data_IF_903847057772
#
_entry.id   IF_903847057772
#
_cell.length_a   1.000
_cell.length_b   1.000
_cell.length_c   1.000
_cell.angle_alpha   90.00
_cell.angle_beta   90.00
_cell.angle_gamma   90.00
#
_symmetry.space_group_name_H-M   'P 1'
#
loop_
_entity.id
_entity.type
_entity.pdbx_description
1 polymer ?
#
# COMPACT_ATOMS: atom_id res chain seq x y z
N UNK A 1 -15.19 31.99 27.25
CA UNK A 1 -14.83 30.97 27.28
C UNK A 1 -15.12 30.14 26.21
N UNK A 2 -14.11 29.87 25.33
CA UNK A 2 -13.95 29.23 24.36
C UNK A 2 -13.32 27.65 24.88
N UNK A 3 -13.28 26.60 24.63
CA UNK A 3 -13.31 25.26 24.64
C UNK A 3 -12.48 24.54 23.50
N UNK A 4 -11.29 24.41 23.44
CA UNK A 4 -10.35 23.58 22.52
C UNK A 4 -10.32 23.02 21.56
N UNK A 5 -9.94 23.60 20.44
CA UNK A 5 -9.64 22.48 19.31
C UNK A 5 -8.37 21.62 19.67
N UNK A 6 -9.68 20.13 19.59
CA UNK A 6 -8.57 19.13 19.72
C UNK A 6 -7.92 18.92 18.02
N UNK A 7 -6.85 18.95 18.32
CA UNK A 7 -5.69 18.53 17.37
C UNK A 7 -5.81 17.43 16.44
N UNK A 8 -6.52 16.93 15.50
CA UNK A 8 -6.88 15.69 14.38
C UNK A 8 -5.47 15.57 14.04
N UNK A 9 -4.99 14.54 14.65
CA UNK A 9 -3.28 13.70 14.40
C UNK A 9 -3.30 13.22 13.27
N UNK A 10 -3.79 13.15 12.05
CA UNK A 10 -3.66 12.84 10.79
C UNK A 10 -2.33 11.42 11.32
N UNK A 11 -3.00 10.33 11.40
CA UNK A 11 -1.84 9.22 11.33
C UNK A 11 -1.77 8.45 10.08
N UNK A 12 -0.41 8.51 9.93
CA UNK A 12 0.26 7.85 8.83
C UNK A 12 0.14 6.66 8.92
N UNK A 13 0.03 5.52 8.09
CA UNK A 13 -0.10 4.25 8.31
C UNK A 13 1.16 3.81 7.73
N UNK A 14 1.98 3.08 8.43
CA UNK A 14 3.05 1.96 8.39
C UNK A 14 2.58 0.43 8.36
N UNK A 15 2.39 -0.33 7.25
CA UNK A 15 2.09 -1.46 6.80
C UNK A 15 3.41 -2.71 7.47
N UNK A 16 2.90 -3.86 8.10
CA UNK A 16 4.20 -4.62 8.34
C UNK A 16 5.18 -4.93 7.89
N UNK A 17 6.35 -4.93 7.69
CA UNK A 17 8.08 -6.06 7.58
C UNK A 17 8.28 -6.42 8.98
N UNK A 18 8.01 -5.96 9.73
CA UNK A 18 8.97 -6.23 10.96
C UNK A 18 9.05 -7.63 11.63
N UNK A 19 7.78 -8.40 11.88
CA UNK A 19 7.51 -9.40 11.78
C UNK A 19 7.35 -11.05 11.06
N UNK A 20 7.75 -10.59 10.02
CA UNK A 20 7.92 -12.04 8.99
C UNK A 20 9.36 -12.89 8.55
N UNK A 21 10.13 -12.18 10.05
CA UNK A 21 11.54 -12.68 9.42
C UNK A 21 12.12 -14.05 10.44
N UNK A 22 11.00 -14.43 11.05
CA UNK A 22 11.23 -15.52 11.72
C UNK A 22 9.80 -17.17 12.50
N UNK A 23 9.33 -16.87 11.48
CA UNK A 23 8.27 -18.10 11.17
C UNK A 23 8.17 -18.74 9.55
N UNK A 24 9.49 -19.75 9.57
CA UNK A 24 8.96 -20.43 8.35
C UNK A 24 8.05 -21.67 8.88
N UNK A 25 7.01 -21.37 8.75
CA UNK A 25 5.75 -21.86 8.93
C UNK A 25 5.20 -21.61 6.91
N UNK A 26 5.26 -22.70 6.02
CA UNK A 26 4.44 -22.34 5.08
C UNK A 26 2.99 -22.97 4.79
N UNK A 27 2.69 -22.17 5.24
CA UNK A 27 1.57 -21.87 5.74
C UNK A 27 0.76 -21.07 3.91
N UNK A 28 0.35 -22.00 3.23
CA UNK A 28 -0.27 -21.89 1.63
C UNK A 28 -1.29 -20.62 2.01
N UNK A 29 -0.70 -19.29 1.32
CA UNK A 29 -1.61 -18.33 1.19
C UNK A 29 -3.17 -18.93 0.75
N UNK A 30 -4.37 -17.95 1.52
CA UNK A 30 -5.31 -18.36 0.97
C UNK A 30 -5.90 -18.05 -0.48
N UNK A 31 -6.27 -18.81 -0.63
CA UNK A 31 -7.14 -18.62 -2.38
C UNK A 31 -7.44 -17.32 -2.49
N UNK A 32 -7.47 -16.06 -3.65
CA UNK A 32 -7.56 -15.10 -3.85
C UNK A 32 -9.69 -15.16 -4.13
N UNK A 33 -10.25 -14.28 -3.08
CA UNK A 33 -11.13 -14.03 -2.94
C UNK A 33 -12.38 -13.31 -4.14
N UNK A 34 -11.60 -12.27 -4.84
CA UNK A 34 -12.05 -11.38 -5.21
C UNK A 34 -11.72 -11.74 -7.29
N UNK A 35 -12.84 -11.78 -7.24
CA UNK A 35 -13.23 -12.21 -8.95
C UNK A 35 -13.17 -11.07 -9.62
N UNK A 36 -12.67 -10.54 -10.54
CA UNK A 36 -12.42 -9.30 -11.76
C UNK A 36 -13.01 -10.12 -12.75
N UNK A 37 -13.71 -9.18 -13.49
CA UNK A 37 -13.81 -9.27 -15.15
C UNK A 37 -12.34 -9.52 -16.11
N UNK A 38 -12.45 -10.79 -16.57
CA UNK A 38 -11.84 -11.43 -17.51
C UNK A 38 -11.54 -10.50 -19.25
N UNK A 39 -10.56 -10.47 -19.76
CA UNK A 39 -10.64 -9.75 -21.38
C UNK A 39 -10.81 -8.61 -21.55
N UNK A 40 -11.15 -7.47 -20.14
CA UNK A 40 -11.13 -6.30 -20.31
C UNK A 40 -9.57 -5.28 -19.49
N UNK A 41 -9.45 -4.27 -19.97
CA UNK A 41 -8.70 -3.71 -19.19
C UNK A 41 -9.67 -2.26 -18.41
N UNK A 42 -9.49 -2.07 -16.87
CA UNK A 42 -10.12 -1.16 -16.17
C UNK A 42 -8.88 -0.23 -15.64
N UNK A 43 -9.76 1.39 -16.82
CA UNK A 43 -8.73 2.48 -15.83
C UNK A 43 -9.44 2.98 -14.16
N UNK A 44 -9.05 3.07 -13.42
CA UNK A 44 -9.51 3.18 -12.17
C UNK A 44 -8.70 4.44 -11.69
N UNK A 45 -9.30 5.96 -11.21
CA UNK A 45 -8.65 6.52 -10.93
C UNK A 45 -8.31 6.72 -9.44
N UNK A 46 -7.76 7.38 -8.91
CA UNK A 46 -7.19 7.66 -7.65
C UNK A 46 -6.86 9.06 -6.92
N UNK A 47 -7.17 8.56 -5.96
CA UNK A 47 -7.16 10.30 -4.90
C UNK A 47 -5.80 9.84 -3.75
N UNK A 48 -5.24 10.78 -3.08
CA UNK A 48 -4.02 10.85 -2.59
C UNK A 48 -5.05 11.70 -1.12
N UNK A 49 -4.65 10.37 -0.07
CA UNK A 49 -4.77 10.40 1.24
C UNK A 49 -3.62 12.13 1.45
N UNK A 50 -4.29 12.97 2.09
CA UNK A 50 -2.91 14.10 2.89
C UNK A 50 -2.85 13.77 4.43
N UNK A 51 -1.44 13.71 5.10
CA UNK A 51 -1.67 14.32 6.50
C UNK A 51 -0.92 15.78 6.75
N UNK A 52 -0.66 15.96 7.61
CA UNK A 52 0.01 16.81 7.85
C UNK A 52 1.64 16.70 7.50
N UNK A 53 1.91 15.68 7.23
CA UNK A 53 3.50 15.77 6.86
C UNK A 53 3.85 14.87 5.77
N UNK A 54 2.74 14.47 4.91
CA UNK A 54 3.07 14.34 3.06
C UNK A 54 1.69 14.80 2.47
N UNK A 55 1.85 14.97 1.10
CA UNK A 55 1.15 15.08 0.22
C UNK A 55 0.24 13.57 -0.29
N UNK A 56 0.47 12.74 0.10
CA UNK A 56 1.39 11.46 -0.71
C UNK A 56 0.87 10.20 0.62
N UNK A 57 0.39 10.25 1.95
CA UNK A 57 -0.06 9.91 2.59
C UNK A 57 -0.85 8.53 2.64
N UNK A 58 -1.76 8.31 1.12
CA UNK A 58 -1.88 6.51 0.94
C UNK A 58 -3.01 7.17 -0.66
N UNK A 59 -2.60 5.48 -1.47
CA UNK A 59 -3.68 5.87 -2.77
C UNK A 59 -4.83 5.69 -2.48
N UNK A 60 -5.69 6.31 -2.54
CA UNK A 60 -7.01 5.98 -2.47
C UNK A 60 -8.07 5.86 -3.59
N UNK A 61 -8.64 4.35 -3.54
CA UNK A 61 -9.22 4.34 -5.09
C UNK A 61 -11.11 4.16 -4.51
N UNK A 62 -12.12 5.20 -5.09
CA UNK A 62 -13.64 4.75 -5.06
C UNK A 62 -13.89 3.61 -4.84
N UNK A 63 -14.70 3.15 -4.17
CA UNK A 63 -15.31 2.47 -4.39
C UNK A 63 -16.95 2.22 -4.17
N UNK A 64 -17.65 1.51 -4.89
CA UNK A 64 -19.17 1.98 -4.96
C UNK A 64 -20.16 0.25 -4.56
N UNK A 65 -20.99 0.69 -3.02
CA UNK A 65 -21.92 -0.79 -3.17
C UNK A 65 -23.11 -0.52 -3.59
N UNK A 66 -23.92 -1.64 -4.19
CA UNK A 66 -24.71 -1.85 -4.88
C UNK A 66 -25.77 -1.18 -3.71
N UNK A 67 -26.96 -0.46 -4.11
CA UNK A 67 -27.77 0.32 -3.80
C UNK A 67 -27.18 1.42 -3.02
N UNK A 68 -26.02 2.15 -2.99
CA UNK A 68 -25.73 2.95 -2.05
C UNK A 68 -24.88 3.92 -3.21
N UNK A 69 -25.42 5.53 -3.27
CA UNK A 69 -25.02 6.38 -3.70
C UNK A 69 -24.05 7.52 -3.73
N UNK A 70 -24.07 7.10 -2.12
CA UNK A 70 -22.25 7.42 -1.66
C UNK A 70 -20.67 6.98 -2.66
N UNK A 71 -19.86 7.53 -2.55
CA UNK A 71 -18.52 7.16 -3.07
C UNK A 71 -18.01 7.05 -1.56
N UNK A 72 -17.36 6.00 -1.32
CA UNK A 72 -16.24 5.57 -0.34
C UNK A 72 -15.59 5.28 -1.22
N UNK A 73 -13.66 5.05 -0.40
CA UNK A 73 -12.34 5.11 -0.45
C UNK A 73 -11.74 3.66 0.19
N UNK A 74 -11.04 3.22 -0.58
CA UNK A 74 -10.22 2.58 0.31
C UNK A 74 -8.86 2.05 -0.17
N UNK A 75 -8.15 2.54 1.16
CA UNK A 75 -6.92 2.52 0.51
C UNK A 75 -5.99 1.17 -0.65
N UNK A 76 -5.19 1.71 -1.35
CA UNK A 76 -4.47 0.19 -2.55
C UNK A 76 -3.01 0.12 -1.39
N UNK A 77 -2.84 -1.13 -1.36
CA UNK A 77 -2.23 -1.72 -0.50
C UNK A 77 -1.21 -2.65 -0.10
N UNK A 78 -0.55 -2.41 -1.38
CA UNK A 78 0.96 -3.86 -1.71
C UNK A 78 1.66 -4.38 0.03
N UNK A 79 1.38 -3.33 0.74
CA UNK A 79 1.54 -4.16 2.19
C UNK A 79 0.69 -5.08 2.73
N UNK A 80 -0.44 -5.17 2.20
CA UNK A 80 -1.57 -6.14 2.25
C UNK A 80 -1.62 -7.00 1.54
N UNK A 81 -1.63 -8.33 1.73
CA UNK A 81 -1.67 -9.48 0.67
C UNK A 81 -3.15 -10.05 0.55
N UNK A 82 -4.06 -9.24 1.50
CA UNK A 82 -5.86 -9.19 1.34
C UNK A 82 -6.11 -7.82 1.54
N UNK A 83 -7.53 -7.77 0.63
CA UNK A 83 -8.58 -7.00 0.93
C UNK A 83 -9.33 -7.21 1.88
N UNK A 84 -9.35 -5.78 2.74
CA UNK A 84 -10.21 -6.12 4.12
C UNK A 84 -11.31 -4.55 3.91
N UNK A 85 -12.17 -4.94 5.18
CA UNK A 85 -13.47 -3.90 4.86
C UNK A 85 -13.10 -3.32 6.35
N UNK A 86 -13.68 -2.59 6.86
CA UNK A 86 -13.38 -1.87 8.16
C UNK A 86 -15.05 -1.98 9.17
N UNK A 87 -15.43 -2.83 9.74
CA UNK A 87 -16.46 -3.38 10.88
C UNK A 87 -17.31 -1.63 10.75
N UNK A 88 -17.23 -0.77 11.80
CA UNK A 88 -17.61 0.16 12.10
C UNK A 88 -18.80 0.97 10.73
N UNK A 89 -17.42 0.88 9.82
CA UNK A 89 -17.78 1.84 8.82
C UNK A 89 -18.83 0.74 7.82
N UNK A 90 -18.54 -0.37 7.44
CA UNK A 90 -19.44 -0.93 6.98
C UNK A 90 -20.65 -1.12 7.61
N UNK A 91 -20.56 -1.26 9.11
CA UNK A 91 -21.67 -1.04 9.81
C UNK A 91 -22.89 0.36 9.57
N UNK A 92 -22.45 1.06 9.58
CA UNK A 92 -22.72 2.80 9.35
C UNK A 92 -23.18 2.82 8.26
N UNK A 93 -22.30 2.02 7.25
CA UNK A 93 -22.87 2.29 5.88
C UNK A 93 -24.35 1.27 5.74
N UNK A 94 -24.44 -0.15 6.50
CA UNK A 94 -25.66 -0.57 6.58
C UNK A 94 -26.52 -0.45 6.92
N UNK A 95 -26.51 -0.06 7.77
CA UNK A 95 -27.67 1.41 8.84
C UNK A 95 -28.35 2.58 7.96
N UNK A 96 -27.75 2.48 6.99
CA UNK A 96 -28.13 4.06 6.30
C UNK A 96 -28.59 3.85 4.92
N UNK A 97 -27.78 2.48 4.23
CA UNK A 97 -28.40 1.88 3.41
C UNK A 97 -28.67 0.58 3.00
N UNK A 98 -29.97 0.07 3.68
CA UNK A 98 -29.87 -1.56 3.66
C UNK A 98 -30.19 -2.59 2.40
N UNK A 99 -29.61 -1.70 1.05
CA UNK A 99 -29.16 -2.94 0.37
C UNK A 99 -27.64 -3.34 0.31
N UNK A 100 -26.79 -2.54 0.81
CA UNK A 100 -25.23 -2.51 0.99
C UNK A 100 -25.03 -4.37 1.91
N UNK A 101 -23.98 -4.92 1.22
CA UNK A 101 -23.96 -6.11 1.77
C UNK A 101 -23.79 -5.83 3.77
N UNK A 102 -24.28 -6.81 4.35
CA UNK A 102 -24.46 -6.82 6.15
C UNK A 102 -23.44 -7.63 6.49
N UNK A 103 -22.68 -7.59 7.67
CA UNK A 103 -21.97 -8.45 8.53
C UNK A 103 -23.24 -10.14 8.64
N UNK A 104 -22.90 -11.01 8.00
CA UNK A 104 -23.63 -11.75 8.19
C UNK A 104 -23.94 -12.57 8.94
N UNK A 105 -22.55 -12.85 10.05
CA UNK A 105 -21.83 -13.51 11.11
C UNK A 105 -21.14 -13.10 12.19
N UNK A 106 -21.19 -13.98 13.15
CA UNK A 106 -19.83 -13.75 14.13
C UNK A 106 -18.38 -14.17 13.44
N UNK A 107 -18.41 -14.39 12.04
CA UNK A 107 -17.10 -14.96 11.48
C UNK A 107 -16.10 -13.78 10.88
N UNK A 108 -17.29 -12.56 10.96
CA UNK A 108 -16.30 -11.18 10.40
C UNK A 108 -15.65 -11.85 8.91
N UNK A 109 -16.68 -12.11 8.36
CA UNK A 109 -16.35 -12.03 7.05
C UNK A 109 -17.54 -11.57 6.45
N UNK A 110 -17.06 -11.05 5.45
CA UNK A 110 -18.44 -10.91 4.00
C UNK A 110 -18.69 -11.69 3.03
N UNK A 111 -19.86 -11.97 2.75
CA UNK A 111 -19.92 -13.53 1.65
C UNK A 111 -20.38 -12.80 0.46
N UNK A 112 -20.43 -13.41 -0.67
CA UNK A 112 -20.90 -13.50 -2.29
C UNK A 112 -21.98 -12.04 -2.09
N UNK A 113 -20.94 -10.83 -1.98
CA UNK A 113 -21.48 -9.84 -2.84
C UNK A 113 -20.57 -8.93 -3.90
N UNK A 114 -21.70 -7.97 -4.73
CA UNK A 114 -20.58 -7.34 -5.74
C UNK A 114 -20.49 -5.92 -5.14
N UNK A 115 -19.16 -4.88 -5.66
CA UNK A 115 -18.62 -4.47 -5.47
C UNK A 115 -18.20 -3.42 -6.32
N UNK A 116 -18.23 -2.25 -6.50
CA UNK A 116 -17.04 -1.90 -7.64
C UNK A 116 -16.31 -0.79 -7.14
N UNK A 117 -14.83 -1.17 -8.05
CA UNK A 117 -13.59 -0.77 -7.63
C UNK A 117 -13.43 0.27 -8.96
N UNK A 118 -13.74 2.04 -8.58
CA UNK A 118 -14.02 2.63 -9.81
C UNK A 118 -14.94 2.22 -10.25
N UNK A 119 -14.75 2.01 -11.92
CA UNK A 119 -15.88 1.38 -13.25
C UNK A 119 -15.85 -0.03 -13.01
N UNK A 120 -14.60 -0.42 -12.54
CA UNK A 120 -14.60 -1.95 -12.87
C UNK A 120 -15.55 -3.01 -11.96
N UNK A 121 -16.15 -3.80 -11.92
CA UNK A 121 -17.75 -4.52 -10.96
C UNK A 121 -16.86 -5.37 -10.43
N UNK A 122 -16.75 -6.12 -9.22
CA UNK A 122 -15.20 -6.91 -8.71
C UNK A 122 -16.47 -8.10 -7.70
N UNK A 123 -16.51 -8.71 -8.04
CA UNK A 123 -17.46 -10.02 -7.40
C UNK A 123 -16.60 -10.21 -6.17
N UNK A 124 -16.89 -10.17 -5.12
CA UNK A 124 -16.22 -10.62 -3.88
C UNK A 124 -17.07 -11.76 -3.20
N UNK A 125 -16.16 -13.36 -2.93
CA UNK A 125 -16.49 -14.41 -2.84
C UNK A 125 -16.67 -14.59 -0.97
N UNK A 126 -15.63 -14.19 -0.33
CA UNK A 126 -15.47 -13.64 0.96
C UNK A 126 -13.97 -12.65 1.02
N UNK A 127 -14.31 -11.56 1.99
CA UNK A 127 -13.52 -10.58 2.17
C UNK A 127 -13.64 -10.36 3.73
N UNK A 128 -12.39 -10.22 4.17
CA UNK A 128 -11.95 -10.16 5.65
C UNK A 128 -12.80 -8.61 6.25
N UNK A 129 -13.77 -8.92 7.25
CA UNK A 129 -14.10 -7.85 7.79
C UNK A 129 -13.00 -7.36 8.98
N UNK A 130 -12.56 -6.17 9.50
CA UNK A 130 -11.40 -6.23 10.19
C UNK A 130 -12.10 -5.04 11.32
N UNK A 131 -11.89 -5.19 12.97
CA UNK A 131 -12.11 -3.78 13.69
C UNK A 131 -11.10 -3.38 13.61
N UNK A 132 -10.83 -2.29 13.08
CA UNK A 132 -9.78 -1.06 12.98
C UNK A 132 -9.28 0.15 13.99
N UNK A 133 -10.77 0.52 13.60
CA UNK A 133 -10.94 2.01 14.53
C UNK A 133 -12.17 2.14 15.01
N UNK A 134 -12.73 2.79 16.38
CA UNK A 134 -13.97 2.94 16.72
C UNK A 134 -14.95 4.06 15.65
N UNK A 135 -14.42 4.44 15.16
CA UNK A 135 -14.90 5.63 14.16
C UNK A 135 -15.84 5.01 13.23
N UNK A 136 -17.14 5.60 13.32
CA UNK A 136 -18.51 5.54 12.13
C UNK A 136 -17.92 6.30 10.70
N UNK A 137 -19.16 6.23 10.05
CA UNK A 137 -19.32 7.27 9.14
C UNK A 137 -19.07 8.74 9.42
N UNK A 138 -18.56 9.25 8.80
CA UNK A 138 -19.06 10.74 8.81
C UNK A 138 -20.00 11.01 8.18
N UNK A 139 -21.18 11.64 8.04
CA UNK A 139 -22.41 11.54 6.80
C UNK A 139 -22.99 13.58 6.71
N UNK A 140 -21.87 14.29 7.76
CA UNK A 140 -22.53 15.59 7.35
C UNK A 140 -21.18 16.06 6.69
N UNK A 141 -20.15 15.44 6.40
CA UNK A 141 -19.11 16.29 5.39
C UNK A 141 -19.44 15.17 3.98
N UNK A 142 -18.86 15.65 3.17
CA UNK A 142 -18.67 14.87 1.83
C UNK A 142 -16.50 14.87 2.05
N UNK A 143 -16.37 14.57 3.32
CA UNK A 143 -15.02 13.91 3.22
C UNK A 143 -14.92 12.54 2.50
N UNK A 144 -13.45 12.31 1.97
CA UNK A 144 -13.26 10.91 1.52
C UNK A 144 -13.21 10.06 2.92
N UNK A 145 -13.83 9.31 2.74
CA UNK A 145 -13.99 8.54 4.32
C UNK A 145 -13.60 6.85 3.49
N UNK A 146 -12.76 6.66 4.02
CA UNK A 146 -11.63 5.21 4.04
C UNK A 146 -12.74 4.09 4.89
N UNK A 147 -13.36 3.18 4.35
CA UNK A 147 -13.64 2.20 4.33
C UNK A 147 -13.01 0.70 4.24
N UNK A 148 -12.12 0.74 3.98
CA UNK A 148 -11.10 -0.76 4.24
C UNK A 148 -9.58 -0.18 3.15
N UNK A 149 -9.05 -2.06 2.78
CA UNK A 149 -7.95 -1.83 2.06
C UNK A 149 -8.25 -2.54 1.28
N UNK A 150 -7.82 -2.09 0.14
CA UNK A 150 -7.44 -3.17 -1.21
C UNK A 150 -6.04 -3.81 -1.23
N UNK A 151 -5.78 -4.93 -1.36
CA UNK A 151 -4.76 -5.49 -0.72
C UNK A 151 -3.95 -5.96 -1.95
N UNK A 152 -2.95 -6.52 -2.22
CA UNK A 152 -1.99 -7.51 -3.60
C UNK A 152 -3.39 -8.33 -4.02
N UNK A 153 -3.91 -8.97 -3.49
CA UNK A 153 -5.19 -10.15 -4.18
C UNK A 153 -6.08 -9.17 -5.07
N UNK A 154 -5.99 -7.83 -5.42
CA UNK A 154 -6.72 -6.85 -6.54
C UNK A 154 -5.92 -6.87 -7.52
N UNK A 155 -4.63 -7.18 -7.53
CA UNK A 155 -3.60 -7.28 -9.20
C UNK A 155 -2.51 -8.49 -8.96
N UNK A 156 -3.28 -9.66 -8.39
CA UNK A 156 -3.27 -11.30 -8.07
C UNK A 156 -2.74 -11.78 -9.62
N UNK A 157 -2.28 -12.24 -10.25
CA UNK A 157 -2.22 -12.57 -11.88
C UNK A 157 -2.77 -11.20 -12.68
N UNK A 158 -1.84 -10.49 -12.40
CA UNK A 158 -2.68 -9.25 -13.43
C UNK A 158 -1.21 -8.30 -13.59
N UNK A 159 -1.68 -7.70 -15.00
CA UNK A 159 -0.71 -6.24 -14.65
C UNK A 159 -1.55 -5.36 -14.77
N UNK A 160 -0.80 -4.52 -13.85
CA UNK A 160 -1.09 -3.14 -13.22
C UNK A 160 -0.15 -2.09 -13.78
N UNK A 161 -0.69 -0.92 -14.21
CA UNK A 161 0.04 0.05 -14.24
C UNK A 161 -0.26 1.46 -13.18
N UNK A 162 0.44 1.61 -12.54
CA UNK A 162 0.26 3.22 -12.17
C UNK A 162 0.90 3.73 -12.46
N UNK A 163 0.27 5.21 -13.07
CA UNK A 163 0.25 6.35 -13.73
C UNK A 163 0.42 7.31 -12.26
N UNK A 164 1.28 7.37 -12.05
CA UNK A 164 1.64 8.72 -10.59
C UNK A 164 1.57 9.73 -10.99
N UNK A 165 2.00 10.81 -11.89
CA UNK A 165 1.42 11.68 -12.48
C UNK A 165 0.48 11.95 -12.79
N UNK A 166 -0.60 11.26 -13.88
CA UNK A 166 -1.90 11.62 -14.29
C UNK A 166 -3.22 10.85 -13.04
N UNK A 167 -2.52 10.38 -12.02
CA UNK A 167 -3.31 9.65 -10.42
C UNK A 167 -4.63 8.51 -11.36
N UNK A 168 -4.28 7.68 -11.87
CA UNK A 168 -4.62 6.52 -12.52
C UNK A 168 -4.40 5.16 -12.56
N UNK A 169 -4.78 4.27 -11.92
CA UNK A 169 -4.50 2.65 -12.36
C UNK A 169 -5.08 2.04 -13.51
N UNK A 170 -4.08 1.20 -14.26
CA UNK A 170 -4.52 0.45 -15.28
C UNK A 170 -4.75 -0.64 -14.87
N UNK A 171 -5.92 -1.86 -14.70
CA UNK A 171 -5.91 -3.05 -14.28
C UNK A 171 -6.35 -4.12 -15.39
N UNK A 172 -5.34 -5.12 -15.84
CA UNK A 172 -5.56 -5.63 -17.53
C UNK A 172 -5.21 -7.13 -16.93
N UNK A 173 -5.68 -8.02 -17.82
CA UNK A 173 -5.29 -9.62 -17.77
C UNK A 173 -3.38 -9.33 -18.41
N UNK A 174 -2.40 -10.28 -17.52
CA UNK A 174 -1.28 -10.31 -17.76
C UNK A 174 -0.85 -10.07 -19.96
N UNK A 175 0.47 -9.12 -19.80
CA UNK A 175 0.30 -9.37 -21.07
C UNK A 175 1.30 -10.72 -21.17
N UNK A 176 0.84 -11.12 -22.39
CA UNK A 176 1.74 -11.99 -23.11
C UNK A 176 3.03 -12.03 -23.64
N UNK A 177 3.45 -10.58 -24.08
CA UNK A 177 4.45 -10.02 -24.26
C UNK A 177 4.55 -8.39 -23.88
N UNK A 178 5.98 -8.13 -23.26
CA UNK A 178 6.39 -7.02 -22.88
C UNK A 178 6.66 -5.85 -23.95
N UNK A 179 5.74 -5.14 -23.72
CA UNK A 179 6.28 -3.68 -24.87
C UNK A 179 7.47 -3.41 -25.48
N UNK A 180 7.53 -3.49 -26.90
CA UNK A 180 8.75 -2.75 -27.20
C UNK A 180 9.60 -1.93 -26.60
N UNK A 181 10.45 -1.54 -26.30
CA UNK A 181 11.40 -0.27 -26.07
C UNK A 181 10.99 0.22 -24.57
N UNK A 182 10.75 -0.83 -24.12
CA UNK A 182 10.49 -0.85 -22.54
C UNK A 182 11.71 -1.72 -21.81
N UNK A 183 12.60 -0.79 -20.84
CA UNK A 183 13.03 -2.28 -20.16
C UNK A 183 12.81 -2.83 -19.02
N UNK A 184 12.10 -3.71 -18.97
CA UNK A 184 11.55 -4.91 -18.04
C UNK A 184 12.69 -5.51 -16.92
N UNK A 185 12.51 -5.71 -15.99
CA UNK A 185 13.43 -6.29 -14.86
C UNK A 185 12.76 -7.16 -14.07
N UNK A 186 13.27 -8.34 -13.60
CA UNK A 186 12.41 -8.73 -12.57
C UNK A 186 12.15 -8.43 -11.35
N UNK A 187 10.65 -8.66 -10.62
CA UNK A 187 10.61 -8.88 -9.58
C UNK A 187 10.42 -9.79 -8.96
N UNK A 188 10.50 -9.98 -7.79
CA UNK A 188 9.82 -11.33 -6.74
C UNK A 188 8.09 -10.99 -5.92
N UNK A 189 7.72 -12.30 -7.06
CA UNK A 189 6.20 -12.42 -6.22
C UNK A 189 6.16 -13.37 -5.57
N UNK A 190 6.35 -13.26 -4.34
CA UNK A 190 5.92 -14.19 -3.59
C UNK A 190 5.07 -14.61 -2.22
N UNK A 191 3.68 -15.13 -2.10
CA UNK A 191 2.68 -15.08 -1.17
C UNK A 191 2.21 -13.36 -1.13
N UNK A 192 2.38 -13.16 -2.13
CA UNK A 192 1.44 -11.79 -2.73
C UNK A 192 2.49 -10.37 -2.09
N UNK A 193 3.42 -10.74 -1.83
CA UNK A 193 4.55 -9.32 -1.44
C UNK A 193 5.05 -9.67 -3.25
N UNK A 194 5.49 -7.97 -3.28
CA UNK A 194 6.15 -7.82 -4.50
C UNK A 194 7.82 -6.99 -3.75
N UNK A 195 8.31 -8.07 -4.14
CA UNK A 195 9.97 -7.36 -4.14
C UNK A 195 10.50 -6.65 -5.37
N UNK A 196 11.41 -5.40 -5.06
CA UNK A 196 12.01 -4.96 -5.91
C UNK A 196 13.12 -5.21 -5.74
N UNK A 197 14.11 -5.76 -7.18
CA UNK A 197 15.83 -5.50 -6.71
C UNK A 197 16.23 -3.71 -7.12
N UNK A 198 16.37 -3.44 -6.14
CA UNK A 198 17.26 -2.44 -6.45
C UNK A 198 18.84 -1.89 -5.87
N UNK A 199 19.61 -1.26 -6.01
CA UNK A 199 21.11 -0.88 -5.83
C UNK A 199 21.28 0.47 -5.44
N UNK A 200 22.19 0.41 -4.55
CA UNK A 200 22.31 1.85 -3.64
C UNK A 200 23.69 1.32 -3.29
N UNK A 201 24.91 2.83 -3.28
CA UNK A 201 26.04 2.77 -3.22
C UNK A 201 27.04 1.45 -3.58
N UNK A 202 26.51 0.88 -5.16
CA UNK A 202 26.98 -0.12 -5.53
C UNK A 202 26.64 -1.65 -5.27
N UNK A 203 25.74 -1.28 -4.25
CA UNK A 203 25.38 -2.82 -3.62
C UNK A 203 24.15 -3.44 -4.07
N UNK A 204 23.93 -4.40 -4.34
CA UNK A 204 22.24 -4.82 -4.74
C UNK A 204 21.52 -4.89 -3.59
N UNK A 205 20.13 -4.55 -3.39
CA UNK A 205 19.63 -4.89 -2.56
C UNK A 205 17.97 -5.45 -2.96
N UNK A 206 17.13 -6.04 -1.97
CA UNK A 206 16.02 -6.10 -2.20
C UNK A 206 14.68 -4.97 -1.49
N UNK A 207 13.74 -4.19 -1.72
CA UNK A 207 13.01 -3.21 -1.30
C UNK A 207 11.73 -3.75 -1.54
N UNK A 208 10.65 -4.65 0.12
CA UNK A 208 9.36 -4.66 -0.62
C UNK A 208 8.73 -3.42 -0.84
N UNK A 209 7.83 -3.59 -2.22
CA UNK A 209 6.61 -2.16 -2.52
C UNK A 209 5.99 -2.68 -2.13
N UNK A 210 5.45 -1.29 -0.97
CA UNK A 210 4.44 -1.18 -0.07
C UNK A 210 3.73 0.55 -0.36
N UNK A 211 2.75 0.07 -0.84
CA UNK A 211 1.24 1.33 -1.39
C UNK A 211 0.96 1.95 0.42
N UNK A 212 1.07 0.74 1.31
CA UNK A 212 0.46 1.45 2.42
C UNK A 212 1.62 2.25 3.16
N UNK A 213 3.01 1.94 2.73
CA UNK A 213 3.81 2.95 3.36
C UNK A 213 4.44 4.01 2.68
N UNK A 214 3.54 4.85 1.99
CA UNK A 214 3.21 5.67 0.87
C UNK A 214 3.72 6.64 1.18
N UNK A 215 4.41 7.56 1.84
CA UNK A 215 4.91 8.35 2.23
C UNK A 215 6.42 8.80 1.73
N UNK A 216 7.26 7.16 2.06
CA UNK A 216 8.52 7.06 2.28
C UNK A 216 9.29 6.21 0.96
N UNK A 217 10.08 7.04 0.52
CA UNK A 217 10.58 7.06 -0.73
C UNK A 217 11.63 5.33 -0.71
N UNK A 218 12.49 5.63 0.71
CA UNK A 218 13.36 4.70 1.34
C UNK A 218 13.12 4.14 2.40
N UNK A 219 12.42 3.41 3.42
CA UNK A 219 12.66 2.79 4.75
C UNK A 219 13.72 1.40 4.74
N UNK A 220 14.58 1.96 5.66
CA UNK A 220 16.29 1.33 5.54
C UNK A 220 16.39 0.99 7.22
N UNK A 221 17.98 0.40 7.06
CA UNK A 221 18.03 0.36 8.49
C UNK A 221 19.09 1.34 8.72
N UNK A 222 19.01 1.85 10.29
CA UNK A 222 19.73 3.12 10.51
C UNK A 222 21.36 3.20 10.00
N UNK A 223 21.75 2.19 9.80
CA UNK A 223 23.44 2.49 9.31
C UNK A 223 23.20 2.73 7.67
N UNK A 224 22.45 2.42 7.11
CA UNK A 224 21.91 2.80 5.52
C UNK A 224 21.48 4.03 5.70
N UNK A 225 20.56 4.43 6.82
CA UNK A 225 19.74 5.31 6.53
C UNK A 225 20.86 7.02 6.60
N UNK A 226 21.50 6.63 7.74
CA UNK A 226 22.35 7.77 8.19
C UNK A 226 23.92 7.70 6.97
N UNK A 227 23.98 6.45 6.61
CA UNK A 227 25.30 6.56 5.47
C UNK A 227 24.67 7.44 4.44
N UNK A 228 23.52 7.42 4.03
CA UNK A 228 22.91 8.00 2.79
C UNK A 228 22.57 9.38 2.81
N UNK A 229 22.38 9.74 4.51
CA UNK A 229 22.02 11.41 5.51
C UNK A 229 23.02 12.39 4.14
N UNK A 230 22.34 13.41 3.84
CA UNK A 230 23.11 14.57 3.59
C UNK A 230 23.92 15.16 4.69
N UNK A 231 25.40 15.35 4.45
CA UNK A 231 26.24 16.09 5.31
C UNK A 231 25.78 17.17 5.90
N UNK A 232 25.79 17.30 7.62
CA UNK A 232 24.80 18.21 8.64
C UNK A 232 23.13 17.96 8.54
N UNK A 233 22.67 17.12 7.75
CA UNK A 233 20.99 17.42 7.69
C UNK A 233 20.72 16.26 8.93
N UNK A 234 19.97 17.43 9.68
CA UNK A 234 19.32 16.97 11.06
C UNK A 234 18.19 15.80 10.96
N UNK A 235 17.71 15.28 11.59
CA UNK A 235 17.27 13.86 11.67
C UNK A 235 15.33 15.03 12.19
N UNK A 236 14.41 14.38 11.32
CA UNK A 236 12.88 14.73 11.45
C UNK A 236 11.94 13.38 12.23
N UNK A 237 11.92 13.20 13.55
CA UNK A 237 11.79 12.53 14.08
C UNK A 237 10.01 12.48 14.17
N UNK A 238 8.94 11.10 13.52
CA UNK A 238 7.55 11.21 14.11
C UNK A 238 7.13 9.81 14.37
N UNK A 239 5.92 10.01 15.02
CA UNK A 239 4.86 8.61 15.76
C UNK A 239 4.14 8.40 14.54
N UNK A 240 4.69 7.26 13.98
CA UNK A 240 3.90 6.57 13.52
C UNK A 240 2.66 5.26 13.46
N UNK A 241 1.35 4.69 13.10
CA UNK A 241 0.93 3.82 13.76
C UNK A 241 1.43 2.69 12.38
N UNK A 242 1.66 1.79 13.24
CA UNK A 242 1.42 0.15 12.56
C UNK A 242 0.68 -0.80 13.45
N UNK A 243 -0.53 -0.97 12.55
CA UNK A 243 -1.98 -2.08 12.93
C UNK A 243 -1.83 -2.10 14.36
N UNK A 244 -1.79 -0.77 15.15
CA UNK A 244 -2.38 -0.65 16.56
C UNK A 244 -1.04 -0.04 17.23
N UNK A 245 0.36 -0.02 17.02
CA UNK A 245 1.46 0.16 17.56
C UNK A 245 1.88 1.75 16.94
N UNK A 246 2.14 1.84 18.04
CA UNK A 246 2.82 3.19 17.68
C UNK A 246 4.41 3.41 17.68
N UNK A 247 5.54 3.52 16.53
CA UNK A 247 6.44 3.64 16.18
C UNK A 247 7.40 4.64 15.69
N UNK A 248 8.64 5.42 15.79
CA UNK A 248 8.96 6.33 15.46
C UNK A 248 9.37 5.84 14.10
N UNK A 249 9.65 7.03 13.18
CA UNK A 249 10.51 6.61 11.64
C UNK A 249 11.14 8.25 11.70
N UNK A 250 12.31 8.03 11.98
CA UNK A 250 13.25 8.87 11.49
C UNK A 250 14.10 9.26 10.60
N UNK A 251 13.50 10.60 9.77
CA UNK A 251 14.12 10.85 8.53
C UNK A 251 15.09 11.87 8.21
N UNK A 252 15.82 11.70 7.65
CA UNK A 252 17.23 12.66 6.89
C UNK A 252 16.48 12.98 5.57
N UNK A 253 17.24 14.40 5.28
CA UNK A 253 17.40 14.65 4.05
C UNK A 253 18.32 14.02 3.14
N UNK A 254 18.41 13.99 2.28
CA UNK A 254 19.31 13.01 1.12
C UNK A 254 19.10 13.86 -0.18
N UNK A 255 20.26 13.85 -0.93
CA UNK A 255 20.44 13.95 -2.16
C UNK A 255 20.83 12.62 -2.66
N UNK A 256 21.23 11.56 -2.40
CA UNK A 256 21.35 10.62 -3.11
C UNK A 256 19.74 10.08 -3.75
N UNK A 257 19.89 8.54 -4.69
CA UNK A 257 19.09 7.97 -5.31
C UNK A 257 19.48 6.60 -5.08
N UNK A 258 18.53 5.49 -5.30
CA UNK A 258 18.68 4.18 -6.01
C UNK A 258 18.36 4.10 -7.29
N UNK A 259 18.74 2.85 -7.31
CA UNK A 259 18.67 2.26 -9.22
C UNK A 259 17.87 1.26 -8.82
N UNK A 260 16.58 1.33 -10.00
CA UNK A 260 15.47 0.32 -9.64
C UNK A 260 15.57 -0.06 -11.25
N UNK A 261 15.55 -1.23 -11.46
CA UNK A 261 16.21 -1.92 -12.91
C UNK A 261 17.01 -0.83 -13.38
N UNK A 262 17.01 0.29 -14.81
CA UNK A 262 18.07 0.75 -14.97
C UNK A 262 17.68 2.15 -14.82
N UNK A 263 16.70 2.44 -13.92
CA UNK A 263 15.89 3.55 -13.45
C UNK A 263 16.71 4.38 -12.50
N UNK A 264 17.77 5.29 -12.26
CA UNK A 264 18.17 6.50 -11.00
C UNK A 264 17.00 7.35 -10.44
N UNK A 265 16.68 6.66 -9.42
CA UNK A 265 15.43 7.62 -8.74
C UNK A 265 15.99 8.14 -7.57
N UNK A 266 15.72 9.76 -7.51
CA UNK A 266 15.85 10.23 -6.24
C UNK A 266 15.07 10.10 -5.04
N UNK A 267 15.90 9.79 -3.92
CA UNK A 267 15.55 9.51 -2.97
C UNK A 267 14.70 10.58 -1.84
N UNK A 268 15.20 12.01 -1.87
CA UNK A 268 14.67 13.13 -0.91
C UNK A 268 14.88 13.30 0.25
N UNK A 269 14.38 12.13 0.88
CA UNK A 269 14.57 11.64 2.08
C UNK A 269 14.72 10.13 2.29
N UNK A 270 15.68 9.74 3.50
CA UNK A 270 15.76 8.37 3.54
C UNK A 270 15.08 8.26 5.27
N UNK A 271 14.47 7.17 5.22
CA UNK A 271 13.90 6.91 7.03
C UNK A 271 14.61 5.91 7.58
N UNK A 272 14.21 5.27 8.64
CA UNK A 272 14.71 4.48 9.51
C UNK A 272 13.76 4.41 10.44
N UNK A 273 13.04 2.97 10.98
CA UNK A 273 11.86 2.65 12.22
C UNK A 273 12.75 2.51 13.16
N UNK A 274 12.69 3.51 14.55
CA UNK A 274 12.95 3.14 16.05
C UNK A 274 11.96 2.03 16.40
N UNK A 275 13.02 1.39 17.27
CA UNK A 275 12.33 0.26 18.28
C UNK A 275 12.14 -1.23 17.59
N UNK A 276 12.51 -1.57 16.18
CA UNK A 276 13.39 -2.56 15.75
C UNK A 276 14.13 -3.54 16.50
N UNK A 277 14.16 -4.82 16.72
CA UNK A 277 15.17 -5.55 17.11
C UNK A 277 16.28 -5.49 15.98
N UNK A 278 17.64 -5.89 16.78
CA UNK A 278 18.62 -6.27 16.25
C UNK A 278 18.76 -7.21 15.24
N UNK A 279 18.06 -8.25 16.11
CA UNK A 279 17.61 -9.51 15.30
C UNK A 279 16.97 -9.43 14.05
N UNK A 280 16.05 -8.88 14.11
CA UNK A 280 14.68 -8.15 12.70
C UNK A 280 15.85 -7.92 11.99
N UNK A 281 16.50 -6.85 12.32
CA UNK A 281 17.81 -6.17 11.46
C UNK A 281 18.63 -7.29 10.65
N UNK A 282 19.10 -7.86 11.69
CA UNK A 282 20.47 -9.31 11.49
C UNK A 282 19.52 -10.38 10.44
N UNK A 283 18.73 -10.28 10.30
CA UNK A 283 17.36 -11.24 9.40
C UNK A 283 17.21 -10.47 8.05
N UNK A 284 16.74 -9.35 8.03
CA UNK A 284 16.75 -8.41 7.28
C UNK A 284 18.27 -8.93 6.21
N UNK A 285 19.00 -8.06 6.88
CA UNK A 285 20.22 -8.13 6.09
C UNK A 285 20.95 -9.66 5.35
N UNK A 286 20.47 -11.12 6.46
CA UNK A 286 20.71 -12.33 5.76
C UNK A 286 19.72 -12.93 4.62
N UNK A 287 18.42 -11.93 4.34
CA UNK A 287 17.57 -12.01 3.44
C UNK A 287 18.11 -11.37 2.30
N UNK A 288 19.19 -10.42 2.12
CA UNK A 288 19.28 -9.63 0.97
C UNK A 288 18.13 -8.03 1.09
N UNK A 289 17.11 -8.09 2.17
CA UNK A 289 15.79 -7.17 2.35
C UNK A 289 17.07 -6.14 2.57
N UNK A 290 16.95 -5.33 1.53
CA UNK A 290 17.75 -3.62 2.13
C UNK A 290 16.63 -2.59 2.61
N UNK A 291 15.00 -3.04 2.58
CA UNK A 291 14.09 -2.11 3.16
C UNK A 291 12.82 -2.67 2.26
N UNK A 292 11.73 -0.94 2.57
CA UNK A 292 10.93 -1.13 1.97
C UNK A 292 10.75 0.37 1.09
N UNK A 293 9.94 0.06 0.76
CA UNK A 293 9.83 1.21 -0.18
C UNK A 293 7.99 1.76 -1.14
N UNK A 294 7.71 3.05 -0.72
CA UNK A 294 6.54 3.54 -0.29
C UNK A 294 5.73 4.09 -2.28
N UNK A 295 5.37 4.58 -2.71
CA UNK A 295 4.31 5.60 -3.54
C UNK A 295 5.69 6.64 -3.78
N UNK A 296 6.12 7.08 -2.53
CA UNK A 296 7.16 8.21 -2.74
C UNK A 296 8.03 7.76 -3.54
N UNK A 297 8.67 7.44 -3.36
CA UNK A 297 9.79 6.99 -4.88
C UNK A 297 9.45 7.45 -5.81
N UNK A 298 8.06 6.74 -6.65
CA UNK A 298 7.62 6.95 -7.58
C UNK A 298 6.66 7.86 -8.32
N UNK A 299 6.77 8.44 -7.62
CA UNK A 299 5.20 9.79 -7.94
C UNK A 299 5.59 10.54 -9.24
N UNK A 300 6.98 10.72 -9.75
CA UNK A 300 7.29 11.30 -10.90
C UNK A 300 7.05 9.96 -12.19
N UNK A 301 6.85 8.95 -11.59
CA UNK A 301 7.01 8.14 -12.41
C UNK A 301 5.64 7.21 -13.27
N UNK A 302 5.43 6.43 -13.98
CA UNK A 302 4.43 5.28 -14.55
C UNK A 302 5.40 4.00 -14.03
N UNK A 303 4.75 3.53 -12.92
CA UNK A 303 4.78 2.07 -12.83
C UNK A 303 4.25 0.65 -13.34
N UNK A 304 4.84 0.01 -13.70
CA UNK A 304 4.26 -1.12 -14.49
C UNK A 304 4.65 -2.73 -13.69
N UNK A 305 3.53 -3.27 -13.44
CA UNK A 305 3.91 -4.47 -12.59
C UNK A 305 3.06 -5.52 -13.44
N UNK A 306 3.46 -6.98 -13.83
CA UNK A 306 3.31 -7.51 -14.12
C UNK A 306 3.62 -8.70 -13.14
N UNK A 307 2.28 -9.55 -12.17
CA UNK A 307 2.92 -10.28 -10.74
C UNK A 307 2.41 -11.82 -11.81
N UNK A 308 1.92 -12.10 -12.64
CA UNK A 308 2.04 -13.56 -13.54
C UNK A 308 3.09 -13.39 -14.15
N UNK A 309 4.29 -12.62 -14.23
CA UNK A 309 4.97 -12.92 -15.45
C UNK A 309 6.40 -12.30 -14.39
N UNK A 310 6.24 -12.25 -13.44
CA UNK A 310 7.31 -11.25 -12.50
C UNK A 310 7.74 -10.48 -12.77
N UNK A 311 7.31 -9.63 -13.60
CA UNK A 311 8.08 -8.56 -14.46
C UNK A 311 7.60 -6.91 -13.93
N UNK A 312 8.41 -6.29 -14.09
CA UNK A 312 8.56 -4.55 -14.28
C UNK A 312 8.91 -3.52 -14.55
N UNK A 313 8.94 -2.54 -15.47
CA UNK A 313 9.15 -1.54 -15.80
C UNK A 313 8.73 -0.22 -15.38
N UNK A 314 9.22 0.72 -15.11
CA UNK A 314 9.50 2.23 -14.92
C UNK A 314 9.63 3.18 -16.09
N UNK A 315 8.78 4.28 -16.14
CA UNK A 315 8.70 4.69 -17.41
C UNK A 315 8.47 6.17 -16.98
#
# INVERSE_FOLDING_TARGET
MHPLFMLRKTVLLLTTFFYTCLCCHAQDIPVNQLVLPAGKEYKLPFSWAKSEDSQYSALLIPVRFKGCPRIFYMQFDTGSPYSMLYRNKLQAIGDRYPQTPRISDTTGKLQQCSIRIGNMPVLVREMVIKQFDSTGINWQHNAMEIIGTLGTDLIDNKTVVINYPQKYMLISDPHTQQQAGQTWADLIYEKRKILLPFSVGGTEKIAFFDTGSSAYGLLTDKATALQLASPGALPTSRNVSSWGRLLTATSFKTTDSITIADKKLPLGFITYIEGVSDAQVSAMKKSGMGGMTGNALFIHNILVIDTRNKKFCIL
#
